data_IF_685600321217
#
_entry.id   IF_685600321217
#
_cell.length_a   1.000
_cell.length_b   1.000
_cell.length_c   1.000
_cell.angle_alpha   90.00
_cell.angle_beta   90.00
_cell.angle_gamma   90.00
#
_symmetry.space_group_name_H-M   'P 1'
#
loop_
_entity.id
_entity.type
_entity.pdbx_description
1 polymer ?
#
# COMPACT_ATOMS: atom_id res chain seq x y z
N UNK A 1 -10.38 4.08 2.91
CA UNK A 1 -10.63 3.83 4.21
C UNK A 1 -9.13 3.18 4.69
N UNK A 2 -8.08 3.62 4.83
CA UNK A 2 -6.58 2.51 5.14
C UNK A 2 -6.96 1.51 6.34
N UNK A 3 -6.82 0.14 5.81
CA UNK A 3 -7.13 -1.03 6.71
C UNK A 3 -5.47 -0.74 7.92
N UNK A 4 -5.68 0.06 9.04
CA UNK A 4 -4.98 -0.22 10.04
C UNK A 4 -4.06 -1.34 10.98
N UNK A 5 -5.02 -2.31 10.53
CA UNK A 5 -4.29 -3.78 11.31
C UNK A 5 -4.55 -4.46 10.14
N UNK A 6 -3.63 -5.97 10.42
CA UNK A 6 -3.11 -6.87 9.05
C UNK A 6 -4.66 -7.79 9.82
N UNK A 7 -5.23 -8.28 9.16
CA UNK A 7 -6.22 -8.93 9.01
C UNK A 7 -5.69 -11.03 9.42
N UNK A 8 -4.94 -11.16 9.34
CA UNK A 8 -4.05 -12.74 8.92
C UNK A 8 -3.88 -12.93 10.44
N UNK A 9 -4.01 -11.73 11.54
CA UNK A 9 -3.67 -12.32 12.92
C UNK A 9 -5.38 -12.36 13.65
N UNK A 10 -6.03 -11.93 13.06
CA UNK A 10 -7.85 -12.11 13.66
C UNK A 10 -7.95 -13.41 13.77
N UNK A 11 -7.96 -14.69 14.74
CA UNK A 11 -9.16 -15.40 14.79
C UNK A 11 -10.66 -15.03 15.57
N UNK A 12 -10.85 -16.92 14.71
CA UNK A 12 -12.85 -16.66 14.74
C UNK A 12 -13.16 -16.63 16.79
N UNK A 13 -13.76 -15.61 16.85
CA UNK A 13 -14.06 -15.93 18.45
C UNK A 13 -14.65 -17.14 18.67
N UNK A 14 -14.46 -17.25 19.87
CA UNK A 14 -15.41 -18.67 20.54
C UNK A 14 -16.65 -18.22 20.58
N UNK A 15 -17.96 -18.69 19.40
CA UNK A 15 -19.15 -17.97 19.60
C UNK A 15 -20.43 -19.05 20.83
N UNK A 16 -19.20 -19.95 21.45
CA UNK A 16 -19.99 -21.24 22.22
C UNK A 16 -20.00 -20.05 24.02
N UNK A 17 -19.07 -18.94 23.92
CA UNK A 17 -19.36 -18.32 25.01
C UNK A 17 -20.13 -17.59 25.35
N UNK A 18 -20.72 -17.25 26.89
CA UNK A 18 -21.90 -16.92 27.36
C UNK A 18 -22.02 -15.27 26.57
N UNK A 19 -20.58 -14.64 26.40
CA UNK A 19 -20.76 -13.09 25.63
C UNK A 19 -21.93 -13.08 24.17
N UNK A 20 -21.62 -14.10 23.94
CA UNK A 20 -22.40 -13.93 22.63
C UNK A 20 -24.19 -14.79 22.46
N UNK A 21 -24.43 -15.11 23.69
CA UNK A 21 -25.65 -15.66 24.12
C UNK A 21 -26.81 -14.85 23.42
N UNK A 22 -26.84 -13.54 23.66
CA UNK A 22 -27.99 -12.93 22.77
C UNK A 22 -28.00 -12.80 20.96
N UNK A 23 -26.55 -12.99 20.86
CA UNK A 23 -26.34 -12.99 19.35
C UNK A 23 -26.57 -14.42 19.05
N UNK A 24 -26.65 -15.65 19.73
CA UNK A 24 -27.19 -16.66 19.48
C UNK A 24 -28.65 -16.87 19.36
N UNK A 25 -29.22 -16.48 20.62
CA UNK A 25 -30.68 -16.35 20.66
C UNK A 25 -31.25 -15.83 19.37
N UNK A 26 -30.70 -14.76 18.81
CA UNK A 26 -31.26 -13.97 17.91
C UNK A 26 -32.05 -15.27 16.66
N UNK A 27 -30.33 -15.93 16.07
CA UNK A 27 -29.94 -16.97 15.18
C UNK A 27 -30.99 -18.25 15.66
N UNK A 28 -31.65 -18.30 16.61
CA UNK A 28 -32.21 -19.61 17.28
C UNK A 28 -33.73 -19.44 16.92
N UNK A 29 -34.29 -18.26 16.46
CA UNK A 29 -35.88 -18.06 15.95
C UNK A 29 -36.30 -19.51 15.16
N UNK A 30 -37.45 -19.95 15.05
CA UNK A 30 -37.99 -21.41 13.98
C UNK A 30 -37.30 -22.66 14.64
N UNK A 31 -36.53 -23.17 15.73
CA UNK A 31 -36.26 -24.17 16.11
C UNK A 31 -35.01 -24.56 15.66
N UNK A 32 -34.45 -23.73 15.51
CA UNK A 32 -33.13 -24.05 14.95
C UNK A 32 -31.79 -24.41 16.56
N UNK A 33 -30.67 -24.98 16.45
CA UNK A 33 -30.43 -25.37 18.07
C UNK A 33 -29.54 -24.46 17.83
N UNK A 34 -28.74 -24.23 19.44
CA UNK A 34 -27.65 -23.59 19.94
C UNK A 34 -26.46 -23.46 18.21
N UNK A 35 -26.40 -25.01 18.67
CA UNK A 35 -25.25 -25.77 17.53
C UNK A 35 -25.24 -24.95 16.29
N UNK A 36 -26.49 -24.70 15.33
CA UNK A 36 -26.58 -24.51 14.47
C UNK A 36 -26.44 -22.88 14.21
N UNK A 37 -27.16 -22.12 15.68
CA UNK A 37 -26.39 -20.33 15.39
C UNK A 37 -24.92 -20.33 15.84
N UNK A 38 -24.33 -21.15 16.27
CA UNK A 38 -22.74 -21.07 16.26
C UNK A 38 -21.97 -20.64 15.41
N UNK A 39 -22.89 -22.36 14.34
CA UNK A 39 -22.09 -22.37 13.16
C UNK A 39 -22.38 -21.26 11.82
N UNK A 40 -23.24 -20.49 12.53
CA UNK A 40 -23.61 -19.81 10.97
C UNK A 40 -22.87 -18.08 11.29
N UNK A 41 -22.55 -17.93 13.36
CA UNK A 41 -21.88 -16.81 13.22
C UNK A 41 -20.46 -17.37 12.56
N UNK A 42 -19.71 -18.17 12.76
CA UNK A 42 -18.36 -18.90 12.16
C UNK A 42 -18.46 -18.50 10.57
N UNK A 43 -19.32 -18.86 10.02
CA UNK A 43 -19.46 -19.02 8.62
C UNK A 43 -19.54 -17.28 8.34
N UNK A 44 -20.23 -16.45 8.84
CA UNK A 44 -20.51 -14.76 8.92
C UNK A 44 -19.43 -14.84 8.92
N UNK A 45 -18.52 -15.03 10.20
CA UNK A 45 -17.41 -14.23 10.49
C UNK A 45 -16.26 -14.71 9.57
N UNK A 46 -16.07 -16.23 9.25
CA UNK A 46 -15.36 -16.27 7.92
C UNK A 46 -15.89 -15.93 6.58
N UNK A 47 -16.33 -15.45 6.10
CA UNK A 47 -16.84 -14.51 5.14
C UNK A 47 -16.25 -13.32 5.61
N UNK A 48 -16.59 -12.27 6.34
CA UNK A 48 -16.33 -11.30 6.64
C UNK A 48 -14.77 -11.06 6.47
N UNK A 49 -14.10 -12.41 7.39
CA UNK A 49 -12.71 -11.90 7.15
C UNK A 49 -11.97 -12.32 6.24
N UNK A 50 -12.34 -13.45 4.94
CA UNK A 50 -11.95 -13.38 3.78
C UNK A 50 -12.01 -12.11 3.04
N UNK A 51 -12.84 -11.62 3.20
CA UNK A 51 -12.94 -10.32 2.33
C UNK A 51 -12.56 -9.06 2.82
N UNK A 52 -12.05 -8.93 4.14
CA UNK A 52 -10.58 -8.18 5.16
C UNK A 52 -9.61 -8.58 4.24
N UNK A 53 -8.57 -9.83 4.27
CA UNK A 53 -7.73 -10.19 3.98
C UNK A 53 -7.76 -9.46 2.75
N UNK A 54 -8.64 -9.95 1.25
CA UNK A 54 -8.07 -9.62 -0.01
C UNK A 54 -8.21 -8.15 -0.15
N UNK A 55 -8.97 -7.64 0.61
CA UNK A 55 -9.10 -5.67 0.71
C UNK A 55 -7.41 -5.50 1.40
N UNK A 56 -6.98 -6.09 2.30
CA UNK A 56 -5.49 -5.72 2.80
C UNK A 56 -4.63 -5.97 2.17
N UNK A 57 -5.09 -7.09 1.34
CA UNK A 57 -3.78 -7.23 0.61
C UNK A 57 -3.85 -6.77 -0.94
N UNK A 58 -5.07 -6.26 -1.67
CA UNK A 58 -5.06 -5.32 -2.59
C UNK A 58 -4.50 -3.47 -2.29
N UNK A 59 -4.63 -3.72 -0.91
CA UNK A 59 -4.02 -2.18 -0.44
C UNK A 59 -2.59 -2.37 -0.28
N UNK A 60 -2.28 -3.51 0.32
CA UNK A 60 -0.68 -3.65 0.21
C UNK A 60 0.14 -3.63 -0.95
N UNK A 61 -0.94 -4.02 -1.95
CA UNK A 61 -0.10 -3.80 -3.45
C UNK A 61 -0.13 -2.89 -4.07
N UNK A 62 -1.28 -2.11 -3.68
CA UNK A 62 -1.35 -1.12 -4.05
C UNK A 62 -0.06 0.23 -3.42
N UNK A 63 -0.17 0.10 -2.41
CA UNK A 63 0.79 1.12 -1.53
C UNK A 63 1.75 0.65 -2.03
N UNK A 64 2.87 -0.63 -2.15
CA UNK A 64 3.89 -1.15 -2.78
C UNK A 64 4.26 -0.48 -4.24
N UNK A 65 3.18 -0.14 -5.10
CA UNK A 65 3.96 -0.15 -6.76
C UNK A 65 3.27 1.65 -6.15
N UNK A 66 3.16 2.31 -5.47
CA UNK A 66 2.78 3.77 -5.35
C UNK A 66 4.05 3.96 -4.68
N UNK A 67 4.44 2.80 -4.13
CA UNK A 67 5.70 3.35 -3.81
C UNK A 67 6.99 3.38 -4.61
N UNK A 68 6.82 2.51 -5.75
CA UNK A 68 7.74 1.78 -6.66
C UNK A 68 7.76 2.76 -7.31
N UNK A 69 6.73 3.72 -7.73
CA UNK A 69 6.33 4.73 -8.93
C UNK A 69 7.28 5.98 -8.58
N UNK A 70 6.86 5.96 -7.24
CA UNK A 70 7.70 7.28 -6.37
C UNK A 70 9.39 7.45 -6.63
N UNK A 71 9.51 6.57 -6.21
CA UNK A 71 11.50 5.79 -6.64
C UNK A 71 11.49 6.14 -8.13
N UNK A 72 11.11 5.41 -8.78
CA UNK A 72 10.86 5.87 -10.04
C UNK A 72 11.14 7.09 -10.76
N UNK A 73 9.99 7.90 -10.51
CA UNK A 73 10.05 9.25 -10.94
C UNK A 73 11.33 10.10 -9.94
N UNK A 74 11.68 9.86 -8.83
CA UNK A 74 12.61 10.65 -8.13
C UNK A 74 14.24 10.12 -9.01
N UNK A 75 13.96 9.14 -9.32
CA UNK A 75 15.45 8.40 -10.48
C UNK A 75 15.37 8.99 -11.53
N UNK A 76 14.07 9.50 -12.27
CA UNK A 76 13.95 9.71 -13.61
C UNK A 76 14.78 11.40 -13.47
N UNK A 77 13.96 11.90 -12.41
CA UNK A 77 14.12 13.22 -12.44
C UNK A 77 15.78 13.61 -12.00
N UNK A 78 16.20 12.58 -11.20
CA UNK A 78 17.71 12.72 -10.89
C UNK A 78 18.13 12.66 -12.18
N UNK A 79 18.26 11.52 -13.35
CA UNK A 79 19.11 11.64 -14.21
C UNK A 79 19.09 12.78 -15.08
N UNK A 80 17.98 13.52 -15.09
CA UNK A 80 17.62 14.32 -16.14
C UNK A 80 18.57 15.39 -15.75
N UNK A 81 18.29 15.88 -13.99
CA UNK A 81 18.72 16.79 -13.63
C UNK A 81 20.65 16.94 -13.64
N UNK A 82 21.16 15.34 -13.42
CA UNK A 82 22.02 15.27 -14.24
C UNK A 82 22.69 15.36 -15.11
N UNK A 83 22.28 15.10 -16.53
CA UNK A 83 22.02 15.57 -17.86
C UNK A 83 22.11 16.90 -17.74
N UNK A 84 20.97 17.45 -17.65
CA UNK A 84 21.39 18.69 -17.56
C UNK A 84 22.94 19.89 -17.02
N UNK A 85 22.78 19.19 -15.97
CA UNK A 85 24.16 19.88 -15.65
C UNK A 85 25.81 19.43 -16.10
N UNK A 86 25.91 18.36 -16.95
CA UNK A 86 26.67 17.90 -17.25
C UNK A 86 26.84 18.35 -18.80
N UNK A 87 25.32 19.05 -19.70
CA UNK A 87 25.35 19.71 -20.73
C UNK A 87 26.04 20.91 -20.58
N UNK A 88 25.40 21.89 -19.25
CA UNK A 88 25.93 22.98 -18.98
C UNK A 88 27.22 23.11 -18.68
N UNK A 89 27.91 22.12 -17.98
CA UNK A 89 29.71 21.94 -18.25
C UNK A 89 30.70 21.71 -19.29
N UNK A 90 29.70 21.17 -20.07
CA UNK A 90 30.44 21.31 -21.42
C UNK A 90 30.01 22.40 -22.26
N UNK A 91 29.40 23.08 -22.11
CA UNK A 91 29.05 24.36 -22.78
C UNK A 91 30.21 25.31 -22.48
N UNK A 92 30.57 25.52 -20.92
CA UNK A 92 30.92 26.59 -19.97
C UNK A 92 32.77 26.04 -20.60
N UNK A 93 32.83 25.03 -20.74
CA UNK A 93 34.09 24.18 -20.92
C UNK A 93 34.50 25.02 -22.76
N UNK A 94 33.76 24.33 -23.32
CA UNK A 94 33.71 24.54 -24.83
C UNK A 94 34.15 26.43 -25.11
N UNK A 95 33.21 27.42 -24.00
CA UNK A 95 33.18 28.79 -24.03
C UNK A 95 35.05 29.07 -23.87
N UNK A 96 35.35 28.69 -22.59
CA UNK A 96 36.67 28.83 -22.37
C UNK A 96 37.82 28.28 -23.54
N UNK A 97 37.69 27.31 -23.66
CA UNK A 97 38.58 26.67 -24.75
C UNK A 97 39.02 27.20 -26.23
N UNK A 98 37.71 28.40 -26.75
CA UNK A 98 37.54 29.42 -27.66
C UNK A 98 38.04 30.69 -27.06
N UNK A 99 38.88 31.13 -26.60
CA UNK A 99 39.09 32.45 -26.22
C UNK A 99 39.20 33.07 -27.44
N UNK A 100 38.43 33.99 -27.27
CA UNK A 100 38.42 35.24 -28.66
C UNK A 100 39.98 35.81 -28.87
N UNK A 101 40.16 35.75 -30.53
CA UNK A 101 41.80 35.99 -30.41
C UNK A 101 42.05 37.48 -30.84
N UNK A 102 41.49 37.94 -29.40
CA UNK A 102 41.61 39.52 -29.69
C UNK A 102 41.98 40.69 -28.59
N UNK A 103 41.94 39.65 -27.85
CA UNK A 103 43.14 40.14 -26.73
C UNK A 103 44.47 39.66 -26.09
N UNK A 104 45.67 40.27 -26.99
CA UNK A 104 47.00 39.94 -27.01
C UNK A 104 47.16 41.41 -26.26
N UNK A 105 47.24 42.19 -25.38
CA UNK A 105 47.92 42.90 -24.54
C UNK A 105 48.86 43.94 -25.50
N UNK A 106 48.87 45.07 -25.14
CA UNK A 106 49.71 46.06 -25.50
C UNK A 106 50.79 46.19 -25.22
#
# INVERSE_FOLDING_TARGET
SQIMADPNLEVCPDYALPEFEDARRILTVDGKTEAKAIALLEILWALSHTRNIENWQRQQEADAEAERNRIALAEQEAKQQRALRDEEERKKIQEQVHPNPGQTTS
#
